data_IF_929858187798
#
_entry.id   IF_929858187798
#
_cell.length_a   1.000
_cell.length_b   1.000
_cell.length_c   1.000
_cell.angle_alpha   90.00
_cell.angle_beta   90.00
_cell.angle_gamma   90.00
#
_symmetry.space_group_name_H-M   'P 1'
#
loop_
_entity.id
_entity.type
_entity.pdbx_description
1 polymer ?
#
# COMPACT_ATOMS: atom_id res chain seq x y z
N UNK A 1 6.49 22.85 -10.31
CA UNK A 1 7.99 21.89 -10.06
C UNK A 1 7.94 20.84 -10.94
N UNK A 2 8.13 20.50 -11.96
CA UNK A 2 8.18 19.35 -12.90
C UNK A 2 8.39 18.18 -11.86
N UNK A 3 7.31 17.27 -11.62
CA UNK A 3 7.17 16.39 -11.44
C UNK A 3 7.55 14.92 -12.05
N UNK A 4 7.95 15.24 -13.51
CA UNK A 4 8.48 13.54 -14.59
C UNK A 4 9.30 13.08 -13.99
N UNK A 5 8.88 11.68 -14.02
CA UNK A 5 10.11 10.34 -13.33
C UNK A 5 10.53 10.15 -14.80
N UNK A 6 11.60 9.95 -14.45
CA UNK A 6 12.89 9.31 -15.34
C UNK A 6 12.99 7.68 -14.96
N UNK A 7 12.49 6.39 -16.07
CA UNK A 7 11.96 5.63 -15.40
C UNK A 7 12.75 4.75 -17.07
N UNK A 8 13.79 4.28 -17.01
CA UNK A 8 14.68 3.52 -18.18
C UNK A 8 15.18 4.32 -19.29
N UNK A 9 14.55 4.91 -20.36
CA UNK A 9 14.68 5.56 -21.42
C UNK A 9 13.45 6.55 -21.38
N UNK A 10 12.27 6.50 -20.42
CA UNK A 10 11.63 7.01 -20.64
C UNK A 10 10.90 8.16 -19.86
N UNK A 11 10.67 9.18 -19.84
CA UNK A 11 9.75 10.06 -19.17
C UNK A 11 8.25 10.14 -18.66
N UNK A 12 8.01 9.78 -17.48
CA UNK A 12 6.45 9.90 -17.62
C UNK A 12 6.16 10.31 -16.52
N UNK A 13 4.84 11.22 -16.74
CA UNK A 13 4.24 12.15 -15.72
C UNK A 13 3.22 11.28 -15.26
N UNK A 14 2.91 11.77 -13.57
CA UNK A 14 2.46 11.01 -12.62
C UNK A 14 0.50 11.29 -12.88
N UNK A 15 0.26 10.56 -12.61
CA UNK A 15 -1.16 10.88 -11.98
C UNK A 15 -1.63 11.41 -10.68
N UNK A 16 -2.28 12.40 -10.10
CA UNK A 16 -2.07 12.98 -9.37
C UNK A 16 -2.98 13.39 -8.18
N UNK A 17 -2.61 12.35 -7.17
CA UNK A 17 -4.44 12.75 -6.12
C UNK A 17 -4.46 14.27 -5.35
N UNK A 18 -5.52 14.79 -5.60
CA UNK A 18 -5.75 16.08 -4.98
C UNK A 18 -6.14 15.65 -3.88
N UNK A 19 -6.68 16.88 -3.10
CA UNK A 19 -7.27 16.49 -1.49
C UNK A 19 -8.95 16.96 -1.50
N UNK A 20 -8.98 17.36 -3.05
CA UNK A 20 -10.69 17.02 -3.19
C UNK A 20 -11.32 15.49 -3.39
N UNK A 21 -10.76 14.67 -4.02
CA UNK A 21 -10.81 13.24 -4.00
C UNK A 21 -10.62 12.64 -2.83
N UNK A 22 -9.93 12.94 -1.59
CA UNK A 22 -10.02 12.50 -0.26
C UNK A 22 -10.41 12.91 0.61
N UNK A 23 -11.70 13.08 0.46
CA UNK A 23 -12.81 14.04 1.09
C UNK A 23 -13.43 12.88 1.93
N UNK A 24 -13.89 11.72 1.50
CA UNK A 24 -15.23 11.06 2.09
C UNK A 24 -14.03 9.99 2.99
N UNK A 25 -12.61 10.21 3.11
CA UNK A 25 -11.57 9.15 3.99
C UNK A 25 -10.50 10.15 5.23
N UNK A 26 -10.91 10.97 4.93
CA UNK A 26 -10.48 11.74 6.28
C UNK A 26 -11.05 12.40 7.23
N UNK A 27 -9.82 12.29 8.80
CA UNK A 27 -10.37 12.15 10.09
C UNK A 27 -10.74 13.60 10.23
N UNK A 28 -9.95 14.70 10.29
CA UNK A 28 -10.50 15.96 10.72
C UNK A 28 -11.16 16.12 10.03
N UNK A 29 -12.49 16.93 9.45
CA UNK A 29 -13.41 17.28 9.07
C UNK A 29 -13.87 18.65 9.39
N UNK A 30 -13.26 18.87 9.80
CA UNK A 30 -13.20 20.55 10.75
C UNK A 30 -12.27 21.06 9.68
N UNK A 31 -11.40 20.43 10.21
CA UNK A 31 -10.00 21.17 9.12
C UNK A 31 -10.28 20.95 7.71
N UNK A 32 -10.80 20.49 7.16
CA UNK A 32 -11.24 19.83 5.62
C UNK A 32 -12.64 20.72 4.98
N UNK A 33 -13.04 21.42 6.06
CA UNK A 33 -14.26 22.19 5.51
C UNK A 33 -13.61 23.37 4.96
N UNK A 34 -12.41 23.85 5.39
CA UNK A 34 -12.11 25.37 5.05
C UNK A 34 -10.57 24.98 4.43
N UNK A 35 -10.09 23.67 4.20
CA UNK A 35 -9.28 23.53 3.47
C UNK A 35 -8.67 23.70 2.02
N UNK A 36 -7.50 24.45 1.04
CA UNK A 36 -7.72 24.44 0.21
C UNK A 36 -7.03 23.23 -0.70
N UNK A 37 -7.71 22.90 -1.77
CA UNK A 37 -7.51 21.64 -2.56
C UNK A 37 -5.67 21.89 -3.04
N UNK A 38 -5.46 20.96 -3.05
CA UNK A 38 -3.96 20.62 -3.40
C UNK A 38 -3.44 19.21 -3.34
N UNK A 39 -2.58 19.00 -3.87
CA UNK A 39 -1.66 17.64 -4.33
C UNK A 39 -1.59 16.98 -3.25
N UNK A 40 -1.82 16.20 -3.28
CA UNK A 40 -1.31 15.10 -1.73
C UNK A 40 -0.53 14.26 -2.66
N UNK A 41 -0.27 12.61 -3.44
CA UNK A 41 0.68 11.80 -4.14
C UNK A 41 0.93 11.80 -5.41
N UNK A 42 1.97 11.27 -5.98
CA UNK A 42 1.98 11.22 -7.23
C UNK A 42 2.16 9.67 -7.70
N UNK A 43 1.35 9.17 -8.71
CA UNK A 43 1.52 7.84 -9.25
C UNK A 43 1.93 7.84 -10.52
N UNK A 44 3.11 6.94 -10.50
CA UNK A 44 3.46 6.63 -11.67
C UNK A 44 3.09 4.87 -12.34
N UNK A 45 2.40 5.04 -13.63
CA UNK A 45 1.81 3.53 -13.42
C UNK A 45 2.65 2.89 -14.29
N UNK A 46 2.41 1.75 -14.98
CA UNK A 46 2.92 1.35 -15.88
C UNK A 46 4.33 1.30 -16.47
N UNK A 47 5.24 1.14 -15.60
CA UNK A 47 6.53 1.36 -15.77
C UNK A 47 7.52 0.42 -15.93
N UNK A 48 8.57 0.33 -16.91
CA UNK A 48 9.24 -0.09 -17.63
C UNK A 48 10.56 -0.16 -18.19
N UNK A 49 11.15 -0.53 -17.47
CA UNK A 49 13.29 0.46 -18.32
C UNK A 49 13.19 -0.51 -19.44
N UNK A 50 12.80 -1.02 -20.05
CA UNK A 50 13.19 -1.72 -21.43
C UNK A 50 11.77 -2.11 -22.20
N UNK A 51 11.57 -2.28 -23.58
CA UNK A 51 10.81 -2.62 -24.19
C UNK A 51 10.57 -4.45 -24.10
N UNK A 52 11.53 -4.95 -24.25
CA UNK A 52 11.72 -6.49 -23.49
C UNK A 52 10.87 -6.71 -22.24
N UNK A 53 11.43 -6.25 -21.06
CA UNK A 53 10.72 -5.75 -19.74
C UNK A 53 9.04 -5.73 -19.74
N UNK A 54 9.06 -4.94 -20.61
CA UNK A 54 7.35 -4.38 -20.82
C UNK A 54 6.57 -5.78 -21.71
N UNK A 55 7.27 -6.05 -22.38
CA UNK A 55 6.67 -7.47 -23.15
C UNK A 55 6.68 -8.59 -22.11
N UNK A 56 7.63 -9.00 -21.06
CA UNK A 56 7.60 -9.77 -20.50
C UNK A 56 6.28 -9.62 -19.53
N UNK A 57 6.40 -8.64 -18.69
CA UNK A 57 5.48 -7.65 -17.71
C UNK A 57 3.94 -8.38 -18.05
N UNK A 58 3.33 -7.73 -19.66
CA UNK A 58 2.22 -7.73 -20.56
C UNK A 58 2.07 -9.08 -20.61
N UNK A 59 2.69 -9.90 -20.87
CA UNK A 59 2.83 -11.60 -21.27
C UNK A 59 2.65 -12.37 -19.95
N UNK A 60 2.82 -11.98 -18.52
CA UNK A 60 2.36 -12.57 -17.04
C UNK A 60 1.65 -11.60 -16.47
N UNK A 61 0.53 -10.53 -17.29
CA UNK A 61 -0.22 -9.98 -16.62
C UNK A 61 0.02 -8.99 -15.31
N UNK A 62 1.30 -8.70 -15.25
CA UNK A 62 1.60 -8.04 -14.38
C UNK A 62 2.31 -6.28 -14.57
N UNK A 63 2.14 -5.39 -13.30
CA UNK A 63 2.52 -3.85 -13.54
C UNK A 63 3.20 -3.51 -12.88
N UNK A 64 3.75 -2.61 -12.51
CA UNK A 64 5.09 -2.17 -12.13
C UNK A 64 4.96 -0.33 -11.78
N UNK A 65 4.09 0.16 -10.58
CA UNK A 65 4.53 0.99 -10.24
C UNK A 65 5.47 2.23 -9.50
N UNK A 66 5.35 3.55 -9.65
CA UNK A 66 5.88 3.99 -8.24
C UNK A 66 5.19 5.06 -7.71
N UNK A 67 5.19 5.32 -6.58
CA UNK A 67 4.21 6.45 -5.71
C UNK A 67 5.60 7.14 -4.92
N UNK A 68 4.86 8.81 -5.19
CA UNK A 68 5.70 9.27 -4.39
C UNK A 68 4.78 10.11 -3.60
N UNK A 69 5.21 10.51 -2.25
CA UNK A 69 3.90 10.76 -1.05
C UNK A 69 4.95 12.24 -0.46
N UNK A 70 5.03 13.37 -0.68
CA UNK A 70 5.69 14.62 -0.32
C UNK A 70 5.05 14.27 1.25
N UNK A 71 5.73 14.78 2.52
CA UNK A 71 5.38 14.84 4.01
C UNK A 71 4.19 16.13 4.06
N UNK A 72 3.43 15.80 4.81
CA UNK A 72 1.95 16.39 4.79
C UNK A 72 1.52 16.01 5.67
N UNK A 73 0.44 16.73 6.61
CA UNK A 73 -0.77 16.37 7.16
C UNK A 73 -2.16 16.52 6.36
N UNK A 74 -2.95 16.19 6.70
CA UNK A 74 -4.06 16.60 6.66
C UNK A 74 -4.80 16.80 7.81
N UNK A 75 -5.35 18.07 8.32
CA UNK A 75 -5.66 18.14 9.84
C UNK A 75 -4.53 17.76 10.62
N UNK A 76 -5.14 16.80 11.46
CA UNK A 76 -4.41 16.30 12.27
C UNK A 76 -3.75 15.07 12.21
N UNK A 77 -4.10 14.23 11.23
CA UNK A 77 -3.58 13.01 10.37
C UNK A 77 -2.66 13.14 9.56
N UNK A 78 -1.49 12.15 9.34
CA UNK A 78 -0.71 12.19 8.37
C UNK A 78 -0.93 12.19 7.08
N UNK A 79 -0.31 12.44 6.09
CA UNK A 79 -0.69 12.41 4.83
C UNK A 79 -0.76 10.72 4.44
N UNK A 80 -1.93 10.01 3.90
CA UNK A 80 -2.16 8.63 3.19
C UNK A 80 -2.71 8.48 2.02
N UNK A 81 -2.42 7.58 1.35
CA UNK A 81 -3.19 7.09 0.55
C UNK A 81 -4.90 6.97 0.95
N UNK A 82 -5.66 6.68 0.07
CA UNK A 82 -7.04 6.62 0.10
C UNK A 82 -7.19 5.55 0.81
N UNK A 83 -6.56 4.40 0.32
CA UNK A 83 -7.11 3.31 1.16
C UNK A 83 -8.42 2.48 -0.07
N UNK A 84 -7.87 1.52 -0.63
CA UNK A 84 -8.85 0.63 -0.85
C UNK A 84 -8.44 -0.77 -1.00
N UNK A 85 -9.44 -1.95 -1.12
CA UNK A 85 -9.46 -3.41 -1.70
C UNK A 85 -9.07 -3.57 -3.24
N UNK A 86 -9.09 -4.99 -3.47
CA UNK A 86 -8.74 -5.81 -4.60
C UNK A 86 -10.14 -6.68 -5.14
N UNK A 87 -10.69 -6.82 -6.05
CA UNK A 87 -11.64 -8.06 -6.22
C UNK A 87 -10.95 -9.42 -6.05
N UNK A 88 -11.61 -10.00 -6.32
CA UNK A 88 -11.19 -11.53 -6.13
C UNK A 88 -11.08 -12.16 -8.01
N UNK A 89 -9.96 -12.82 -7.47
CA UNK A 89 -9.43 -13.32 -9.02
C UNK A 89 -10.91 -14.19 -9.94
N UNK A 90 -10.81 -14.03 -10.77
CA UNK A 90 -12.29 -14.50 -11.57
C UNK A 90 -12.43 -16.15 -11.37
N UNK A 91 -13.15 -16.43 -10.89
CA UNK A 91 -13.88 -18.28 -10.54
C UNK A 91 -13.03 -18.79 -9.11
N UNK A 92 -12.60 -17.66 -8.52
CA UNK A 92 -12.01 -17.97 -6.88
C UNK A 92 -12.77 -17.00 -6.10
N UNK A 93 -12.06 -17.61 -4.57
CA UNK A 93 -12.65 -16.43 -3.91
C UNK A 93 -11.62 -15.65 -2.79
N UNK A 94 -10.10 -15.76 -3.77
CA UNK A 94 -8.65 -15.21 -3.00
C UNK A 94 -8.97 -13.78 -4.11
N UNK A 95 -8.69 -12.88 -3.40
CA UNK A 95 -8.57 -11.42 -3.96
C UNK A 95 -7.03 -10.97 -4.05
N UNK A 96 -6.47 -10.45 -5.76
CA UNK A 96 -5.70 -9.76 -5.61
C UNK A 96 -4.80 -9.46 -4.59
N UNK A 97 -3.37 -10.37 -4.84
CA UNK A 97 -2.26 -9.35 -3.63
C UNK A 97 -1.52 -8.02 -4.15
N UNK A 98 -0.88 -7.54 -3.50
CA UNK A 98 0.21 -6.49 -4.24
C UNK A 98 1.47 -6.48 -2.89
N UNK A 99 2.56 -6.30 -3.83
CA UNK A 99 3.99 -6.24 -2.86
C UNK A 99 4.44 -4.88 -3.56
N UNK A 100 5.16 -4.16 -1.99
CA UNK A 100 5.54 -2.79 -2.21
C UNK A 100 7.25 -3.04 -1.40
N UNK A 101 7.92 -2.28 -2.17
CA UNK A 101 9.07 -2.21 -1.33
C UNK A 101 9.74 -0.26 -1.37
N UNK A 102 9.48 0.16 -0.35
CA UNK A 102 10.10 1.13 0.00
C UNK A 102 11.71 1.73 -0.68
N UNK A 103 11.24 2.50 -1.49
CA UNK A 103 12.43 2.49 -2.48
C UNK A 103 13.47 4.21 -1.60
N UNK A 104 12.74 4.65 -0.73
CA UNK A 104 13.21 6.33 0.50
C UNK A 104 12.37 6.40 0.90
N UNK A 105 12.46 6.95 2.50
CA UNK A 105 12.11 7.39 3.37
C UNK A 105 11.42 6.28 4.82
N UNK A 106 9.78 6.71 5.01
CA UNK A 106 9.40 5.82 5.82
C UNK A 106 7.76 5.53 5.56
N UNK A 107 7.72 4.38 6.00
CA UNK A 107 5.91 4.32 5.63
C UNK A 107 5.32 3.06 6.31
N UNK A 108 4.31 3.61 6.63
CA UNK A 108 3.35 2.81 7.51
C UNK A 108 2.35 2.35 6.71
N UNK A 109 2.39 0.85 6.96
CA UNK A 109 1.27 0.90 5.99
C UNK A 109 0.06 -0.24 6.89
N UNK A 110 -1.23 0.64 7.06
CA UNK A 110 -2.31 0.34 7.85
C UNK A 110 -2.73 -0.91 6.73
N UNK A 111 -2.87 -1.93 6.92
CA UNK A 111 -3.98 -3.21 6.54
C UNK A 111 -4.89 -3.76 7.33
N UNK A 112 -6.09 -3.75 6.79
CA UNK A 112 -7.51 -4.54 6.99
C UNK A 112 -8.02 -5.56 6.08
N UNK A 113 -8.58 -6.25 6.78
CA UNK A 113 -8.92 -7.46 6.38
C UNK A 113 -11.02 -7.36 6.70
N UNK A 114 -11.31 -7.72 5.42
CA UNK A 114 -12.80 -7.19 5.71
C UNK A 114 -13.36 -8.13 5.04
N UNK A 115 -14.59 -8.81 6.09
CA UNK A 115 -15.31 -10.33 5.98
C UNK A 115 -16.90 -9.76 6.17
N UNK A 116 -17.89 -9.95 5.17
CA UNK A 116 -19.32 -9.76 5.59
C UNK A 116 -19.81 -8.69 5.95
N UNK A 117 -18.75 -7.14 5.43
CA UNK A 117 -18.52 -5.95 5.99
C UNK A 117 -18.10 -5.33 7.34
N UNK A 118 -17.64 -6.83 8.22
CA UNK A 118 -16.98 -6.64 9.51
C UNK A 118 -15.26 -6.40 9.33
N UNK A 119 -14.29 -6.04 10.05
CA UNK A 119 -13.43 -5.60 9.78
C UNK A 119 -12.65 -7.10 11.10
N UNK A 120 -11.98 -8.02 10.53
CA UNK A 120 -11.55 -9.17 10.94
C UNK A 120 -10.33 -8.89 11.40
N UNK A 121 -9.70 -8.46 10.69
CA UNK A 121 -7.90 -8.50 11.07
C UNK A 121 -7.48 -7.05 11.21
N UNK A 122 -6.97 -6.67 11.35
CA UNK A 122 -6.12 -5.12 11.16
C UNK A 122 -4.28 -5.68 11.75
N UNK A 123 -3.63 -5.03 10.49
CA UNK A 123 -1.94 -5.28 10.30
C UNK A 123 -1.74 -4.06 10.59
N UNK A 124 -0.48 -3.37 11.47
CA UNK A 124 0.00 -2.04 11.09
C UNK A 124 1.82 -2.69 10.70
N UNK A 125 2.35 -2.21 9.65
CA UNK A 125 3.46 -2.70 9.16
C UNK A 125 4.30 -1.03 8.93
N UNK A 126 5.35 -1.23 9.56
CA UNK A 126 6.09 0.25 9.56
C UNK A 126 7.87 -0.42 8.66
N UNK A 127 7.74 0.19 7.81
CA UNK A 127 8.76 -0.44 6.98
C UNK A 127 9.58 0.99 6.42
N UNK A 128 11.04 0.89 5.97
CA UNK A 128 11.71 2.18 5.97
C UNK A 128 12.68 1.39 4.52
N UNK A 129 13.46 2.59 4.31
CA UNK A 129 14.47 1.64 2.99
C UNK A 129 14.82 0.72 2.59
N UNK A 130 14.56 -0.02 1.49
CA UNK A 130 15.12 -1.63 1.35
C UNK A 130 14.04 -2.64 1.85
N UNK A 131 13.15 -2.05 2.64
CA UNK A 131 12.27 -2.91 3.05
C UNK A 131 11.01 -3.35 2.11
N UNK A 132 10.58 -4.53 2.03
CA UNK A 132 9.44 -5.37 1.31
C UNK A 132 7.92 -5.05 2.38
N UNK A 133 6.72 -4.81 1.31
CA UNK A 133 5.18 -5.36 2.21
C UNK A 133 4.79 -5.93 1.45
N UNK A 134 4.23 -7.38 1.70
CA UNK A 134 3.21 -8.17 0.84
C UNK A 134 1.76 -7.46 2.03
N UNK A 135 1.16 -6.91 0.48
CA UNK A 135 -0.63 -7.19 1.17
C UNK A 135 -1.19 -8.50 0.69
N UNK A 136 -1.77 -9.19 2.16
CA UNK A 136 -2.45 -10.64 0.90
C UNK A 136 -3.83 -10.50 0.88
N UNK A 137 -4.41 -11.52 0.08
CA UNK A 137 -5.11 -11.90 -0.18
C UNK A 137 -6.95 -11.31 0.62
N UNK A 138 -7.65 -10.82 0.55
CA UNK A 138 -8.65 -10.50 1.55
C UNK A 138 -8.63 -8.99 2.45
N UNK A 139 -7.00 -8.49 2.16
CA UNK A 139 -6.79 -7.04 2.98
C UNK A 139 -6.80 -5.96 2.44
N UNK A 140 -7.95 -4.95 2.18
CA UNK A 140 -7.49 -3.36 1.76
C UNK A 140 -6.14 -2.87 2.92
N UNK A 141 -5.59 -1.66 2.28
CA UNK A 141 -4.49 -1.09 2.75
C UNK A 141 -4.49 0.04 2.59
N UNK A 142 -3.78 1.28 2.91
CA UNK A 142 -3.68 2.61 3.22
C UNK A 142 -2.20 2.70 3.71
N UNK A 143 -1.32 3.47 3.19
CA UNK A 143 0.11 3.79 3.14
C UNK A 143 0.23 5.43 4.17
N UNK A 144 0.91 5.41 5.08
CA UNK A 144 0.86 6.29 5.75
C UNK A 144 2.25 6.85 5.22
N UNK A 145 2.97 8.39 5.30
CA UNK A 145 4.13 8.82 5.15
C UNK A 145 4.35 9.40 6.75
N UNK A 146 4.40 9.09 7.77
CA UNK A 146 4.76 9.81 9.27
C UNK A 146 5.82 10.44 8.87
N UNK A 147 6.75 11.19 8.54
CA UNK A 147 7.44 11.72 8.38
C UNK A 147 7.61 13.19 8.06
N UNK A 148 8.74 13.76 8.34
CA UNK A 148 8.76 15.05 7.33
C UNK A 148 9.75 15.22 6.17
N UNK A 149 9.76 13.69 5.80
CA UNK A 149 10.33 13.48 4.69
C UNK A 149 9.94 13.33 3.74
N UNK A 150 10.21 12.98 2.19
CA UNK A 150 9.21 12.59 1.01
C UNK A 150 9.50 10.80 1.04
N UNK A 151 8.18 10.27 1.07
CA UNK A 151 8.42 8.78 0.70
C UNK A 151 8.17 8.23 -0.76
N UNK A 152 8.68 7.49 -0.96
CA UNK A 152 9.05 7.00 -2.58
C UNK A 152 8.93 5.42 -2.17
N UNK A 153 7.95 4.97 -2.55
CA UNK A 153 8.00 3.63 -2.92
C UNK A 153 7.43 2.93 -4.18
N UNK A 154 8.05 1.75 -4.39
CA UNK A 154 7.63 0.91 -5.54
C UNK A 154 6.40 -0.06 -4.53
N UNK A 155 5.46 -0.77 -6.72
CA UNK A 155 4.76 -2.04 -6.44
C UNK A 155 4.87 -2.43 -7.20
N UNK A 156 4.62 -3.93 -7.02
CA UNK A 156 4.43 -5.09 -8.54
C UNK A 156 2.81 -5.40 -7.54
N UNK A 157 1.58 -5.88 -8.67
CA UNK A 157 0.81 -6.11 -8.74
C UNK A 157 0.06 -6.66 -10.30
N UNK A 158 -0.82 -7.52 -10.22
CA UNK A 158 -1.19 -7.79 -11.04
C UNK A 158 -1.95 -6.45 -12.12
N UNK A 159 -2.28 -6.90 -13.19
CA UNK A 159 -2.93 -5.63 -14.25
C UNK A 159 -4.51 -5.99 -14.68
N UNK A 160 -4.79 -7.08 -14.03
CA UNK A 160 -6.10 -7.92 -14.05
C UNK A 160 -7.32 -7.11 -13.17
N UNK A 161 -7.33 -6.42 -12.10
CA UNK A 161 -7.70 -5.89 -11.70
C UNK A 161 -8.17 -4.36 -11.45
N UNK A 162 -8.95 -3.55 -10.94
CA UNK A 162 -9.44 -2.16 -10.34
C UNK A 162 -10.02 -2.22 -9.05
N UNK A 163 -8.97 -0.96 -8.08
CA UNK A 163 -9.32 -1.12 -7.31
C UNK A 163 -10.78 -0.60 -6.54
N UNK A 164 -11.30 -1.11 -5.45
CA UNK A 164 -12.16 -1.20 -4.77
C UNK A 164 -12.53 0.28 -3.69
N UNK A 165 -12.34 1.63 -4.20
CA UNK A 165 -12.36 2.37 -3.33
C UNK A 165 -13.98 2.74 -2.21
N UNK A 166 -14.38 2.11 -2.34
CA UNK A 166 -16.01 2.30 -1.74
C UNK A 166 -16.17 1.88 -0.85
N UNK A 167 -15.89 0.88 -0.16
CA UNK A 167 -15.61 0.45 1.27
C UNK A 167 -15.14 1.51 2.38
N UNK A 168 -13.91 1.96 1.61
CA UNK A 168 -13.39 2.62 2.35
C UNK A 168 -14.03 4.08 2.69
N UNK A 169 -14.39 4.18 1.64
CA UNK A 169 -15.52 5.97 1.47
C UNK A 169 -16.53 5.86 2.44
N UNK A 170 -17.51 4.55 1.97
CA UNK A 170 -18.60 4.29 2.99
C UNK A 170 -18.23 4.47 4.82
N UNK A 171 -17.02 3.66 5.01
CA UNK A 171 -16.05 3.98 5.89
C UNK A 171 -15.28 5.44 6.53
N UNK A 172 -15.74 6.29 5.34
CA UNK A 172 -14.76 7.30 6.35
C UNK A 172 -12.96 7.36 6.28
N UNK A 173 -12.53 6.41 5.56
CA UNK A 173 -11.64 6.12 5.90
C UNK A 173 -11.03 4.62 6.10
N UNK A 174 -10.14 4.18 6.79
CA UNK A 174 -9.73 2.88 7.41
C UNK A 174 -9.87 2.48 8.67
N UNK A 175 -9.66 1.25 9.58
CA UNK A 175 -10.24 1.11 10.53
C UNK A 175 -9.69 1.79 11.32
N UNK A 176 -8.13 2.41 11.13
CA UNK A 176 -7.40 3.50 12.60
C UNK A 176 -7.37 4.30 11.20
N UNK A 177 -6.72 6.04 11.95
CA UNK A 177 -6.22 7.05 11.74
C UNK A 177 -5.34 7.41 12.57
N UNK A 178 -4.06 7.06 11.94
CA UNK A 178 -2.64 8.29 12.39
C UNK A 178 -2.57 9.60 12.42
N UNK A 179 -2.66 9.92 13.96
CA UNK A 179 -2.32 11.10 14.23
C UNK A 179 -0.35 11.92 14.43
N UNK A 180 -0.66 13.22 14.02
CA UNK A 180 0.65 13.49 13.72
C UNK A 180 1.40 13.59 15.43
N UNK A 181 0.81 13.76 15.84
CA UNK A 181 1.15 13.50 17.53
C UNK A 181 1.50 12.30 18.07
N UNK A 182 1.43 10.87 17.60
CA UNK A 182 1.68 9.74 17.57
C UNK A 182 0.41 8.48 18.30
N UNK A 183 -0.47 9.47 18.45
CA UNK A 183 -1.93 8.46 18.58
C UNK A 183 -2.34 8.00 17.40
N UNK A 184 -2.78 6.61 17.71
CA UNK A 184 -4.06 5.63 16.41
C UNK A 184 -5.04 6.11 16.63
N UNK A 185 -6.14 6.17 16.49
CA UNK A 185 -7.23 6.81 16.38
C UNK A 185 -8.31 5.77 15.89
N UNK A 186 -9.36 4.70 16.73
CA UNK A 186 -10.11 3.64 15.89
C UNK A 186 -11.37 4.44 15.08
N UNK A 187 -11.65 3.92 13.62
CA UNK A 187 -12.58 4.93 13.16
C UNK A 187 -13.66 4.41 13.70
N UNK A 188 -14.55 5.17 14.39
CA UNK A 188 -16.04 4.59 14.92
C UNK A 188 -16.90 4.93 13.78
N UNK A 189 -16.51 5.00 12.72
CA UNK A 189 -17.42 4.72 11.67
C UNK A 189 -17.63 2.78 10.91
N UNK A 190 -16.87 2.45 11.41
CA UNK A 190 -16.56 1.00 10.93
C UNK A 190 -17.23 0.09 11.83
N UNK A 191 -17.85 -0.67 11.59
CA UNK A 191 -18.34 -1.77 12.24
C UNK A 191 -17.24 -2.85 12.88
N UNK A 192 -16.71 -3.23 14.29
CA UNK A 192 -16.30 -3.80 14.77
C UNK A 192 -15.01 -3.68 14.71
N UNK A 193 -14.20 -3.15 14.75
CA UNK A 193 -12.94 -2.80 14.54
C UNK A 193 -11.81 -3.66 16.15
N UNK A 194 -10.95 -5.00 15.19
CA UNK A 194 -10.24 -5.53 16.44
C UNK A 194 -8.86 -4.51 16.89
N UNK A 195 -8.33 -4.97 17.42
CA UNK A 195 -6.72 -4.05 18.27
C UNK A 195 -6.01 -4.77 17.17
N UNK A 196 -5.28 -3.66 16.50
CA UNK A 196 -3.82 -3.64 15.84
C UNK A 196 -2.73 -4.93 16.14
N UNK A 197 -2.57 -5.56 15.21
CA UNK A 197 -1.23 -6.30 15.08
C UNK A 197 -0.32 -5.41 14.78
N UNK A 198 1.16 -5.62 15.16
CA UNK A 198 2.15 -4.90 14.56
C UNK A 198 2.67 -5.84 13.87
N UNK A 199 3.37 -6.20 12.65
CA UNK A 199 4.54 -6.74 11.93
C UNK A 199 5.69 -6.15 11.94
N UNK A 200 6.44 -6.94 11.37
CA UNK A 200 7.45 -6.57 10.89
C UNK A 200 7.50 -6.47 9.15
N UNK A 201 8.38 -6.00 8.51
CA UNK A 201 8.34 -6.27 6.87
C UNK A 201 8.62 -7.64 6.53
N UNK A 202 8.32 -7.50 5.06
CA UNK A 202 8.06 -8.63 4.82
C UNK A 202 9.75 -9.67 4.73
N UNK A 203 10.00 -10.69 4.55
CA UNK A 203 11.39 -11.22 4.71
C UNK A 203 11.45 -12.19 4.23
N UNK A 204 10.95 -12.79 2.51
CA UNK A 204 10.37 -14.20 2.61
C UNK A 204 11.39 -14.16 1.28
N UNK A 205 12.39 -14.95 0.85
CA UNK A 205 13.33 -14.91 0.24
C UNK A 205 13.08 -15.91 -0.70
N UNK A 206 12.23 -17.09 -0.95
CA UNK A 206 11.49 -17.79 -1.24
C UNK A 206 11.18 -16.98 -2.55
N UNK A 207 10.14 -16.20 -2.85
CA UNK A 207 9.38 -15.33 -3.36
C UNK A 207 10.27 -13.93 -3.66
N UNK A 208 11.48 -13.56 -3.40
CA UNK A 208 12.35 -12.75 -4.07
C UNK A 208 12.72 -11.16 -2.96
N UNK A 209 11.58 -11.41 -1.86
CA UNK A 209 11.35 -10.33 -0.64
C UNK A 209 12.60 -10.39 0.47
N UNK A 210 13.74 -9.34 0.83
CA UNK A 210 14.47 -9.08 1.31
C UNK A 210 14.93 -8.05 1.40
N UNK A 211 15.14 -7.59 2.60
CA UNK A 211 15.98 -6.15 2.67
C UNK A 211 16.67 -5.88 2.30
N UNK A 212 16.78 -4.41 1.19
CA UNK A 212 17.75 -3.68 0.84
C UNK A 212 17.49 -4.43 -1.03
N UNK A 213 16.89 -5.43 -0.96
CA UNK A 213 17.31 -6.09 -2.34
C UNK A 213 16.45 -5.07 -3.30
N UNK A 214 16.61 -4.86 -4.65
CA UNK A 214 15.69 -4.22 -5.60
C UNK A 214 14.75 -5.20 -6.22
N UNK A 215 13.26 -4.62 -5.81
CA UNK A 215 12.10 -5.04 -6.27
C UNK A 215 12.02 -5.13 -7.76
N UNK A 216 11.85 -3.98 -8.58
CA UNK A 216 12.12 -4.59 -10.32
C UNK A 216 12.94 -5.57 -11.06
N UNK A 217 14.01 -5.78 -10.41
CA UNK A 217 14.83 -6.44 -10.99
C UNK A 217 13.93 -8.34 -11.21
N UNK A 218 12.97 -8.50 -10.27
CA UNK A 218 12.29 -9.37 -10.07
C UNK A 218 11.26 -9.56 -11.40
N UNK A 219 11.62 -8.82 -12.25
CA UNK A 219 10.98 -8.96 -14.09
C UNK A 219 11.73 -10.09 -14.13
N UNK A 220 13.22 -10.17 -14.06
CA UNK A 220 13.85 -11.22 -15.05
C UNK A 220 13.69 -12.54 -14.11
N UNK A 221 13.07 -12.57 -13.12
CA UNK A 221 12.73 -13.63 -12.62
C UNK A 221 10.92 -13.58 -12.12
N UNK A 222 10.31 -13.76 -13.14
CA UNK A 222 9.21 -12.96 -12.97
C UNK A 222 7.81 -14.26 -12.56
N UNK A 223 8.86 -15.60 -12.18
CA UNK A 223 8.30 -16.83 -11.28
C UNK A 223 8.24 -16.40 -10.03
N UNK A 224 8.19 -15.28 -9.43
CA UNK A 224 8.23 -14.99 -8.12
C UNK A 224 7.63 -14.25 -8.04
N UNK A 225 7.15 -13.81 -9.10
CA UNK A 225 5.83 -13.23 -8.68
C UNK A 225 4.46 -13.40 -9.31
N UNK A 226 4.38 -14.87 -9.80
CA UNK A 226 2.85 -15.20 -9.85
C UNK A 226 1.81 -15.49 -8.89
N UNK A 227 2.61 -15.47 -7.88
CA UNK A 227 1.47 -15.60 -6.25
C UNK A 227 0.98 -13.67 -6.80
N UNK A 228 0.99 -13.20 -7.57
CA UNK A 228 0.22 -11.99 -7.66
C UNK A 228 -1.14 -12.17 -8.89
N UNK A 229 -0.93 -13.27 -9.51
CA UNK A 229 -1.88 -13.69 -10.06
C UNK A 229 -2.85 -14.91 -10.20
N UNK A 230 -1.73 -15.84 -9.18
CA UNK A 230 -2.60 -17.11 -8.62
C UNK A 230 -2.52 -16.87 -7.37
N UNK A 231 -2.87 -16.16 -6.53
CA UNK A 231 -3.10 -16.05 -4.81
C UNK A 231 -3.59 -17.30 -4.41
N UNK A 232 -4.44 -18.04 -5.15
CA UNK A 232 -5.32 -19.37 -4.61
C UNK A 232 -4.21 -20.71 -4.19
N UNK A 233 -3.05 -20.67 -4.94
CA UNK A 233 -2.14 -21.24 -5.42
C UNK A 233 -0.99 -21.26 -4.24
N UNK A 234 -0.96 -20.06 -2.67
CA UNK A 234 0.07 -19.57 -2.85
C UNK A 234 -0.23 -19.76 -0.78
N UNK A 235 -1.23 -20.50 -0.10
CA UNK A 235 -1.94 -20.45 1.09
C UNK A 235 -0.73 -20.23 1.86
N UNK A 236 0.51 -21.16 2.17
CA UNK A 236 1.53 -21.25 2.76
C UNK A 236 2.11 -19.89 2.56
N UNK A 237 2.22 -19.22 1.49
CA UNK A 237 2.66 -17.85 1.34
C UNK A 237 2.13 -16.64 2.41
N UNK A 238 0.82 -17.07 2.58
CA UNK A 238 -0.08 -16.06 3.02
C UNK A 238 -0.31 -16.25 4.92
N UNK A 239 0.01 -17.92 5.10
CA UNK A 239 0.29 -17.57 6.47
C UNK A 239 1.64 -17.41 7.11
N UNK A 240 2.61 -17.63 6.13
CA UNK A 240 3.80 -16.93 6.28
C UNK A 240 3.92 -15.04 6.70
N UNK A 241 3.41 -14.63 5.81
CA UNK A 241 3.09 -13.09 5.93
C UNK A 241 2.46 -12.87 7.15
N UNK A 242 1.46 -13.35 7.47
CA UNK A 242 0.58 -12.60 8.79
C UNK A 242 0.78 -13.17 9.62
N UNK A 243 1.61 -14.34 9.47
CA UNK A 243 2.59 -15.34 10.73
C UNK A 243 2.30 -14.38 12.17
N UNK A 244 2.33 -14.60 13.53
CA UNK A 244 2.79 -14.01 14.58
C UNK A 244 4.64 -14.07 14.96
N UNK A 245 4.58 -15.02 14.32
CA UNK A 245 6.29 -15.08 14.71
C UNK A 245 6.78 -13.49 13.83
N UNK A 246 6.35 -12.54 13.00
CA UNK A 246 6.40 -11.80 12.90
C UNK A 246 6.27 -10.29 13.55
N UNK A 247 6.06 -10.72 14.91
CA UNK A 247 5.20 -9.57 15.42
C UNK A 247 6.44 -8.51 15.44
N UNK A 248 6.03 -7.63 15.54
CA UNK A 248 6.96 -6.40 16.13
C UNK A 248 6.70 -5.89 17.46
N UNK A 249 7.20 -5.09 17.99
CA UNK A 249 7.05 -4.18 19.44
C UNK A 249 6.58 -3.21 18.77
N UNK A 250 5.09 -2.24 19.16
CA UNK A 250 4.97 -1.41 18.33
C UNK A 250 6.33 -0.17 19.29
N UNK A 251 6.39 0.72 18.15
CA UNK A 251 7.68 1.00 18.51
C UNK A 251 7.53 2.52 19.57
N UNK A 252 7.89 2.22 20.73
CA UNK A 252 7.14 3.56 21.59
C UNK A 252 8.61 4.29 21.90
N UNK A 253 9.70 4.22 20.87
CA UNK A 253 10.70 5.29 21.38
C UNK A 253 10.73 6.42 20.36
N UNK A 254 9.81 6.57 19.16
CA UNK A 254 10.21 7.30 18.53
C UNK A 254 8.46 7.96 18.43
N UNK A 255 7.76 8.34 19.59
CA UNK A 255 6.37 8.82 19.47
C UNK A 255 6.37 10.19 20.61
#
# INVERSE_FOLDING_TARGET
>A
MERALRFGQNEVEPDVRKLSEMRDVIYDIDWLKTAPDRDLYYMYRDLAMSRNDRSLMLDNHLRFDITVIPPGKLGAEYVKTAGHYHPCVPGTCCTYPEVYEVLRGMAHYLLQKCEGGRIEDVVMVEAGEGDHVIIPPGYGHVTINPSNKELKMSNWVSRDFSSLYEPYKKCGGGAYFELADGRIIRNGRCDHIPDIRFLKPTNITKVGMGKGKEMYGLVRDISKLEFLNRPQDYDLLWEEVLSDENRAKPDVAAR
#
